data_IF_074416975159
#
_entry.id   IF_074416975159
#
_cell.length_a   1.000
_cell.length_b   1.000
_cell.length_c   1.000
_cell.angle_alpha   90.00
_cell.angle_beta   90.00
_cell.angle_gamma   90.00
#
_symmetry.space_group_name_H-M   'P 1'
#
loop_
_entity.id
_entity.type
_entity.pdbx_description
1 polymer ?
#
# COMPACT_ATOMS: atom_id res chain seq x y z
N UNK A 1 2.72 -5.81 -18.17
CA UNK A 1 1.75 -6.28 -19.36
C UNK A 1 0.53 -5.18 -19.31
N UNK A 2 0.22 -4.45 -20.72
CA UNK A 2 -0.51 -3.52 -20.61
C UNK A 2 -1.88 -4.21 -20.28
N UNK A 3 -2.53 -5.35 -20.73
CA UNK A 3 -3.55 -6.10 -20.59
C UNK A 3 -4.35 -6.14 -19.69
N UNK A 4 -3.38 -6.65 -18.14
CA UNK A 4 -3.49 -6.34 -16.50
C UNK A 4 -4.17 -5.10 -16.42
N UNK A 5 -2.97 -4.27 -16.15
CA UNK A 5 -3.48 -2.83 -16.17
C UNK A 5 -4.81 -2.60 -16.46
N UNK A 6 -4.78 -2.44 -17.60
CA UNK A 6 -6.33 -1.90 -18.38
C UNK A 6 -7.44 -2.51 -17.74
N UNK A 7 -7.15 -3.52 -17.57
CA UNK A 7 -8.67 -4.83 -17.14
C UNK A 7 -8.63 -4.10 -15.47
N UNK A 8 -7.79 -3.72 -15.04
CA UNK A 8 -8.11 -3.35 -13.63
C UNK A 8 -8.34 -1.63 -13.57
N UNK A 9 -7.79 -1.10 -14.30
CA UNK A 9 -7.96 0.62 -14.30
C UNK A 9 -9.77 0.57 -14.58
N UNK A 10 -10.42 -0.23 -15.64
CA UNK A 10 -11.52 0.00 -15.93
C UNK A 10 -12.44 -0.45 -14.09
N UNK A 11 -11.62 -1.36 -13.68
CA UNK A 11 -12.34 -1.80 -11.98
C UNK A 11 -12.55 -0.91 -11.21
N UNK A 12 -11.01 -0.18 -11.01
CA UNK A 12 -10.61 0.93 -10.23
C UNK A 12 -11.62 1.91 -10.38
N UNK A 13 -12.20 2.37 -12.10
CA UNK A 13 -12.82 3.62 -12.57
C UNK A 13 -14.21 3.00 -11.80
N UNK A 14 -14.70 1.77 -12.13
CA UNK A 14 -16.17 1.56 -11.72
C UNK A 14 -16.37 1.40 -10.12
N UNK A 15 -15.62 1.20 -9.25
CA UNK A 15 -15.49 1.03 -8.09
C UNK A 15 -15.21 2.71 -7.41
N UNK A 16 -14.58 3.71 -7.63
CA UNK A 16 -14.31 5.27 -7.85
C UNK A 16 -15.97 5.42 -7.86
N UNK A 17 -16.62 5.23 -9.51
CA UNK A 17 -17.85 6.11 -9.86
C UNK A 17 -19.02 5.28 -9.10
N UNK A 18 -18.98 3.97 -8.62
CA UNK A 18 -20.35 3.36 -7.76
C UNK A 18 -19.78 3.85 -6.38
N UNK A 19 -19.27 4.72 -5.89
CA UNK A 19 -18.92 4.87 -4.39
C UNK A 19 -18.00 6.01 -4.18
N UNK A 20 -18.78 6.93 -3.85
CA UNK A 20 -18.52 7.59 -3.66
C UNK A 20 -18.19 7.29 -1.07
N UNK A 21 -17.24 6.60 -1.29
CA UNK A 21 -17.01 5.86 -0.28
C UNK A 21 -16.39 6.40 0.68
N UNK A 22 -16.94 6.76 1.84
CA UNK A 22 -16.71 7.94 3.00
C UNK A 22 -15.91 6.84 4.40
N UNK A 23 -15.58 5.91 4.09
CA UNK A 23 -15.01 4.87 4.68
C UNK A 23 -14.32 3.68 4.03
N UNK A 24 -13.36 3.82 2.91
CA UNK A 24 -12.52 2.60 2.70
C UNK A 24 -11.79 2.32 3.50
N UNK A 25 -11.95 1.11 4.27
CA UNK A 25 -10.44 0.82 4.50
C UNK A 25 -9.25 0.82 4.49
N UNK A 26 -8.40 2.15 3.94
CA UNK A 26 -6.88 2.11 3.71
C UNK A 26 -6.36 2.04 4.26
N UNK A 27 -4.87 1.13 4.31
CA UNK A 27 -3.85 0.76 4.99
C UNK A 27 -2.62 0.26 4.70
N UNK A 28 -1.50 0.19 5.42
CA UNK A 28 0.05 -0.60 4.91
C UNK A 28 -0.23 -2.02 4.29
N UNK A 29 0.45 -2.84 3.31
CA UNK A 29 1.00 -3.74 2.96
C UNK A 29 2.41 -3.98 2.25
N UNK A 30 2.97 -4.76 2.80
CA UNK A 30 3.86 -5.94 1.63
C UNK A 30 3.42 -7.49 1.04
N UNK A 31 4.57 -7.23 0.42
CA UNK A 31 4.41 -8.60 0.02
C UNK A 31 4.51 -9.79 1.31
N UNK A 32 4.18 -11.25 0.62
CA UNK A 32 3.82 -12.27 1.48
C UNK A 32 5.52 -12.65 2.15
N UNK A 33 6.32 -12.98 1.10
CA UNK A 33 7.40 -12.90 1.26
C UNK A 33 8.27 -12.08 2.65
N UNK A 34 7.89 -10.86 2.50
CA UNK A 34 8.33 -9.91 3.96
C UNK A 34 7.72 -10.82 5.47
N UNK A 35 8.22 -11.73 5.95
CA UNK A 35 7.76 -12.79 6.87
C UNK A 35 7.69 -11.73 8.30
N UNK A 36 8.71 -11.04 8.41
CA UNK A 36 9.21 -10.02 9.56
C UNK A 36 8.11 -8.48 9.98
N UNK A 37 7.29 -8.09 9.02
CA UNK A 37 6.79 -7.34 9.65
C UNK A 37 4.84 -8.13 9.01
N UNK A 38 4.30 -7.72 9.87
CA UNK A 38 2.77 -8.13 10.13
C UNK A 38 2.41 -6.45 10.50
N UNK A 39 2.10 -5.83 11.15
CA UNK A 39 1.83 -4.89 11.61
C UNK A 39 2.45 -3.37 11.73
N UNK A 40 1.49 -2.62 11.91
CA UNK A 40 2.28 -1.01 11.84
C UNK A 40 3.26 -0.66 13.07
N UNK A 41 3.18 -1.73 13.93
CA UNK A 41 3.99 -1.83 14.95
C UNK A 41 5.66 -2.47 14.18
N UNK A 42 5.26 -2.98 13.46
CA UNK A 42 7.26 -4.00 13.54
C UNK A 42 7.23 -3.03 12.09
N UNK A 43 6.97 -2.11 11.56
CA UNK A 43 7.76 -0.79 10.50
C UNK A 43 8.01 0.32 11.48
N UNK A 44 7.79 0.37 12.85
CA UNK A 44 8.47 1.11 13.67
C UNK A 44 9.78 0.65 14.51
N UNK A 45 9.38 -0.48 14.87
CA UNK A 45 10.77 -1.37 15.39
C UNK A 45 12.03 -1.49 14.57
N UNK A 46 11.68 -2.57 13.31
CA UNK A 46 12.89 -2.81 12.17
C UNK A 46 13.09 -1.81 11.43
N UNK A 47 14.10 -1.53 12.08
CA UNK A 47 15.03 0.00 11.14
C UNK A 47 15.64 -0.74 10.02
N UNK A 48 15.70 -2.54 9.87
CA UNK A 48 16.17 -2.55 8.84
C UNK A 48 15.59 -3.11 7.78
N UNK A 49 14.35 -3.40 7.88
CA UNK A 49 13.21 -3.37 7.12
C UNK A 49 13.03 -1.66 6.32
N UNK A 50 13.28 -0.85 7.00
CA UNK A 50 12.95 0.49 7.13
C UNK A 50 13.95 1.08 6.20
N UNK A 51 15.34 0.60 6.18
CA UNK A 51 16.69 0.84 5.17
C UNK A 51 16.24 0.32 4.10
N UNK A 52 15.16 -1.08 4.13
CA UNK A 52 15.28 -1.82 3.09
C UNK A 52 14.79 -1.22 1.82
N UNK A 53 13.17 -0.02 2.41
CA UNK A 53 12.30 0.51 1.72
C UNK A 53 12.88 1.58 1.39
N UNK A 54 14.16 2.07 1.74
CA UNK A 54 14.31 3.69 1.58
C UNK A 54 13.61 4.43 2.54
N UNK A 55 13.05 3.86 3.45
CA UNK A 55 11.76 4.88 4.58
C UNK A 55 10.69 5.07 3.59
N UNK A 56 10.33 4.28 2.39
CA UNK A 56 9.24 5.08 1.13
C UNK A 56 8.15 3.92 1.64
N UNK A 57 6.81 4.99 1.38
CA UNK A 57 5.77 3.79 1.28
C UNK A 57 5.53 4.56 -0.18
N UNK A 58 5.23 3.54 -1.04
CA UNK A 58 4.74 3.89 -2.41
C UNK A 58 3.07 3.74 -2.68
N UNK A 59 2.61 5.51 -2.58
CA UNK A 59 1.56 5.53 -2.97
C UNK A 59 0.99 6.11 -3.84
N UNK A 60 -0.56 6.59 -4.13
CA UNK A 60 -1.04 6.48 -5.32
C UNK A 60 -1.40 8.06 -5.58
N UNK A 61 -2.22 8.36 -6.44
CA UNK A 61 -2.56 9.78 -6.12
C UNK A 61 -3.72 10.50 -5.17
N UNK A 62 -3.46 11.37 -5.06
CA UNK A 62 -4.44 11.72 -3.85
C UNK A 62 -5.87 11.80 -4.10
N UNK A 63 -6.28 10.76 -4.84
CA UNK A 63 -7.84 10.30 -5.21
C UNK A 63 -8.34 10.05 -3.98
N UNK A 64 -10.07 10.44 -3.44
CA UNK A 64 -10.36 9.29 -2.75
C UNK A 64 -9.85 9.22 -0.85
N UNK A 65 -9.14 10.25 -0.71
CA UNK A 65 -8.92 10.43 0.40
C UNK A 65 -7.46 9.23 1.29
N UNK A 66 -7.69 8.71 0.37
CA UNK A 66 -6.16 7.53 1.14
C UNK A 66 -4.90 8.07 1.19
N UNK A 67 -4.69 8.93 0.57
CA UNK A 67 -3.38 9.90 0.92
C UNK A 67 -3.53 10.72 2.48
N UNK A 68 -4.97 11.25 2.51
CA UNK A 68 -4.82 11.94 3.63
C UNK A 68 -4.84 11.09 5.09
N UNK A 69 -5.07 9.75 4.87
CA UNK A 69 -6.18 8.73 5.64
C UNK A 69 -4.48 8.05 6.24
N UNK A 70 -3.64 7.94 5.34
CA UNK A 70 -2.21 7.54 4.91
C UNK A 70 -1.43 8.43 5.54
N UNK A 71 -1.40 9.77 5.72
CA UNK A 71 -0.14 10.43 6.27
C UNK A 71 -1.19 10.71 8.20
N UNK A 72 -2.55 11.03 8.01
CA UNK A 72 -2.66 10.93 9.49
C UNK A 72 -2.52 9.72 10.45
N UNK A 73 -2.47 8.21 9.85
CA UNK A 73 -1.25 6.80 10.40
C UNK A 73 -0.22 7.09 10.24
N UNK A 74 0.41 8.05 9.95
CA UNK A 74 1.80 8.19 9.76
C UNK A 74 2.45 9.22 11.20
N UNK A 75 1.19 10.07 11.12
CA UNK A 75 1.51 10.90 12.37
C UNK A 75 0.82 10.06 13.55
N UNK A 76 -0.10 9.20 13.46
CA UNK A 76 -0.68 9.24 14.70
C UNK A 76 0.07 7.77 15.31
N UNK A 77 0.56 6.96 14.25
CA UNK A 77 1.42 5.49 14.56
C UNK A 77 3.15 5.82 14.55
N UNK A 78 3.54 7.44 14.68
CA UNK A 78 4.67 7.94 14.36
C UNK A 78 5.75 6.98 14.01
N UNK A 79 5.38 7.08 12.72
CA UNK A 79 6.18 6.63 11.61
C UNK A 79 6.37 7.74 10.87
N UNK A 80 7.27 8.48 11.62
CA UNK A 80 7.81 9.92 11.10
C UNK A 80 9.13 9.68 10.23
N UNK A 81 9.58 9.16 10.05
CA UNK A 81 10.70 8.25 9.54
C UNK A 81 10.32 8.32 8.20
N UNK A 82 9.35 7.43 7.66
CA UNK A 82 8.61 7.31 6.76
C UNK A 82 8.09 8.10 5.60
N UNK A 83 8.37 8.35 4.26
CA UNK A 83 7.52 9.55 3.69
C UNK A 83 6.52 8.90 2.59
N UNK A 84 5.66 9.44 2.60
CA UNK A 84 4.74 8.61 0.89
C UNK A 84 5.46 9.08 -0.32
N UNK A 85 5.68 8.02 -1.45
CA UNK A 85 5.78 8.80 -2.53
C UNK A 85 5.10 8.40 -3.56
N UNK A 86 4.14 9.66 -3.89
CA UNK A 86 2.77 9.94 -4.59
C UNK A 86 3.29 9.64 -5.69
N UNK A 87 2.39 8.49 -6.71
CA UNK A 87 2.80 8.31 -7.81
C UNK A 87 1.00 8.36 -8.31
N UNK A 88 0.61 7.67 -10.00
CA UNK A 88 -0.27 7.05 -10.64
C UNK A 88 -0.61 5.61 -10.06
N UNK A 89 -1.59 5.35 -9.55
CA UNK A 89 -1.93 3.93 -9.39
C UNK A 89 -1.25 2.65 -10.75
N UNK A 90 -0.95 3.01 -11.56
CA UNK A 90 -0.10 2.12 -13.03
C UNK A 90 1.61 2.72 -12.36
N UNK A 91 1.83 3.53 -11.67
CA UNK A 91 3.45 3.36 -11.40
C UNK A 91 3.37 2.98 -10.01
N UNK A 92 2.42 2.40 -8.87
CA UNK A 92 2.53 2.18 -7.64
C UNK A 92 2.68 0.69 -8.11
N UNK A 93 1.67 0.17 -8.76
CA UNK A 93 1.50 -1.12 -9.42
C UNK A 93 2.82 -1.69 -10.11
N UNK A 94 3.69 -0.83 -11.02
CA UNK A 94 4.40 -1.18 -12.00
C UNK A 94 5.84 -1.29 -10.63
N UNK A 95 5.57 -0.95 -9.78
CA UNK A 95 7.11 -0.72 -8.74
C UNK A 95 6.62 -2.01 -7.81
N UNK A 96 5.32 -2.49 -7.83
CA UNK A 96 4.97 -3.36 -6.72
C UNK A 96 5.17 -4.85 -7.39
N UNK A 97 4.99 -4.69 -8.64
CA UNK A 97 5.15 -6.23 -9.74
C UNK A 97 7.04 -6.01 -9.90
N UNK A 98 7.38 -5.26 -10.23
CA UNK A 98 9.02 -5.25 -10.66
C UNK A 98 9.79 -5.74 -8.45
N UNK A 99 9.44 -5.39 -8.12
CA UNK A 99 9.71 -6.03 -6.31
C UNK A 99 9.40 -7.09 -6.31
N UNK A 100 8.03 -7.35 -6.73
CA UNK A 100 7.59 -9.02 -6.30
C UNK A 100 8.57 -10.04 -7.42
N UNK A 101 8.87 -9.48 -8.64
CA UNK A 101 9.35 -10.41 -9.32
C UNK A 101 11.36 -10.65 -8.78
N UNK A 102 11.33 -9.39 -8.38
CA UNK A 102 12.92 -9.70 -7.89
C UNK A 102 12.88 -9.98 -6.36
N UNK A 103 12.17 -10.33 -5.62
CA UNK A 103 11.53 -10.10 -4.46
C UNK A 103 12.87 -9.46 -3.50
N UNK A 104 12.30 -7.98 -3.70
CA UNK A 104 12.49 -7.45 -3.39
C UNK A 104 11.98 -6.63 -1.68
N UNK A 105 11.91 -6.33 -0.85
CA UNK A 105 11.33 -5.63 -0.03
C UNK A 105 10.55 -3.94 -0.60
N UNK A 106 9.07 -3.73 -0.22
CA UNK A 106 8.15 -2.71 -0.58
C UNK A 106 7.41 -3.00 -0.05
N UNK A 107 7.10 -1.47 0.50
CA UNK A 107 5.58 -0.84 1.37
C UNK A 107 5.13 0.09 0.26
N UNK A 108 3.75 -0.42 0.31
CA UNK A 108 2.71 0.50 -0.41
C UNK A 108 1.43 0.82 -0.06
N UNK A 109 0.37 1.63 0.16
CA UNK A 109 -0.63 1.98 0.00
C UNK A 109 -1.46 0.83 -0.39
N UNK A 110 -2.31 0.26 0.28
CA UNK A 110 -3.52 -0.87 -0.16
C UNK A 110 -4.96 -0.35 0.49
N UNK A 111 -6.29 -0.80 -0.59
CA UNK A 111 -7.52 -0.55 0.00
C UNK A 111 -8.42 -1.94 -0.15
N UNK A 112 -8.76 -2.25 0.80
CA UNK A 112 -9.85 -3.44 0.80
C UNK A 112 -10.99 -2.85 0.14
N UNK A 113 -11.46 -3.88 -0.96
CA UNK A 113 -11.10 -4.96 -1.02
C UNK A 113 -9.90 -4.84 -1.75
N UNK A 114 -9.01 -5.53 -1.38
CA UNK A 114 -7.46 -5.13 -1.88
C UNK A 114 -7.13 -6.19 -3.57
N UNK A 115 -7.87 -5.78 -4.91
CA UNK A 115 -8.28 -6.71 -5.74
C UNK A 115 -6.92 -7.44 -6.27
N UNK A 116 -5.46 -6.88 -6.10
CA UNK A 116 -4.41 -7.56 -6.64
C UNK A 116 -3.75 -8.09 -6.04
N UNK A 117 -4.10 -8.23 -4.53
CA UNK A 117 -3.99 -9.53 -3.59
C UNK A 117 -3.63 -11.03 -3.53
N UNK A 118 -4.75 -11.46 -5.02
CA UNK A 118 -5.05 -12.84 -5.81
C UNK A 118 -3.91 -12.79 -6.68
N UNK A 119 -3.16 -12.03 -6.91
CA UNK A 119 -2.09 -12.14 -8.33
C UNK A 119 -0.40 -12.01 -7.26
N UNK A 120 -0.78 -10.84 -6.67
CA UNK A 120 0.43 -10.55 -6.21
C UNK A 120 0.19 -11.16 -4.46
N UNK A 121 0.70 -11.89 -4.12
CA UNK A 121 0.71 -12.90 -2.70
C UNK A 121 1.38 -11.61 -1.86
N UNK A 122 0.14 -10.48 -1.56
CA UNK A 122 0.84 -9.54 -0.31
C UNK A 122 -0.30 -9.85 1.00
N UNK A 123 0.03 -9.00 2.08
CA UNK A 123 -0.52 -8.95 3.04
C UNK A 123 -0.64 -7.56 3.38
N UNK A 124 -1.66 -7.19 3.96
CA UNK A 124 -1.97 -5.71 4.69
C UNK A 124 -1.26 -6.08 6.28
N UNK A 125 -1.08 -5.01 6.64
CA UNK A 125 -0.54 -5.05 7.81
C UNK A 125 -1.15 -4.93 9.38
N UNK A 126 -1.50 -5.46 10.20
CA UNK A 126 -2.13 -5.33 10.91
C UNK A 126 -1.96 -4.08 12.09
N UNK A 127 -3.15 -3.07 11.75
CA UNK A 127 -3.34 -1.41 12.51
C UNK A 127 -4.12 -2.24 14.10
N UNK A 128 -3.21 -1.83 15.10
CA UNK A 128 -3.79 -2.39 16.66
C UNK A 128 -5.04 -1.14 17.02
N UNK A 129 -5.02 0.16 16.08
CA UNK A 129 -5.55 0.80 16.77
C UNK A 129 -7.43 0.80 15.56
N UNK A 130 -7.24 0.17 14.95
CA UNK A 130 -8.57 -0.30 13.88
C UNK A 130 -8.45 -1.77 14.14
N UNK A 131 -9.46 -1.53 15.85
CA UNK A 131 -9.84 -2.90 15.56
C UNK A 131 -11.37 -3.53 15.15
#
# INVERSE_FOLDING_TARGET
>A
DKRYYDKFKDTLTLYDDKHLIDHVNVGLAVPKYVQNIDSIKDLKDDKDFGKSVDWTIQGTDNRNGVMQQTNDELDRDDLSKYSLDKSSDQEQFKKIQKAYQQQQPILFTSMEPNWFSKELDVKMLKDPEIG
#
